data_IF_008357976835
#
_entry.id   IF_008357976835
#
_cell.length_a   1.000
_cell.length_b   1.000
_cell.length_c   1.000
_cell.angle_alpha   90.00
_cell.angle_beta   90.00
_cell.angle_gamma   90.00
#
_symmetry.space_group_name_H-M   'P 1'
#
loop_
_entity.id
_entity.type
_entity.pdbx_description
1 polymer ?
#
# COMPACT_ATOMS: atom_id res chain seq x y z
N UNK A 1 -26.82 28.30 15.09
CA UNK A 1 -25.95 27.47 13.68
C UNK A 1 -27.22 27.29 12.63
N UNK A 2 -27.47 27.85 11.30
CA UNK A 2 -28.23 27.50 10.26
C UNK A 2 -27.68 25.74 10.50
N UNK A 3 -29.06 25.32 9.65
CA UNK A 3 -29.21 24.13 9.34
C UNK A 3 -27.99 24.26 8.19
N UNK A 4 -27.48 22.78 7.90
CA UNK A 4 -26.77 22.60 6.86
C UNK A 4 -27.49 22.10 6.03
N UNK A 5 -26.99 22.86 4.51
CA UNK A 5 -27.72 22.98 3.04
C UNK A 5 -27.36 21.22 2.98
N UNK A 6 -28.48 20.30 2.24
CA UNK A 6 -28.76 19.14 1.54
C UNK A 6 -27.74 19.26 0.78
N UNK A 7 -26.84 17.78 0.69
CA UNK A 7 -26.33 17.57 -0.61
C UNK A 7 -26.52 16.17 -1.31
N UNK A 8 -26.28 16.29 -2.71
CA UNK A 8 -26.35 14.93 -3.30
C UNK A 8 -25.59 13.25 -2.70
N UNK A 9 -26.13 12.62 -2.27
CA UNK A 9 -25.38 11.30 -2.13
C UNK A 9 -24.02 10.96 -3.42
N UNK A 10 -22.88 10.25 -2.38
CA UNK A 10 -21.17 10.30 -3.10
C UNK A 10 -21.95 8.70 -3.63
N UNK A 11 -22.80 8.13 -3.41
CA UNK A 11 -22.92 7.08 -4.61
C UNK A 11 -23.53 7.11 -5.91
N UNK A 12 -23.04 6.48 -6.79
CA UNK A 12 -22.89 7.35 -8.08
C UNK A 12 -24.47 6.14 -8.41
N UNK A 13 -24.91 7.06 -8.88
CA UNK A 13 -26.24 5.99 -9.05
C UNK A 13 -27.84 6.83 -8.24
N UNK A 14 -27.30 7.08 -6.83
CA UNK A 14 -28.24 7.64 -5.93
C UNK A 14 -28.83 9.00 -6.04
N UNK A 15 -30.20 8.90 -6.08
CA UNK A 15 -30.97 10.47 -6.60
C UNK A 15 -30.86 10.94 -5.27
N UNK A 16 -30.87 10.73 -3.61
CA UNK A 16 -31.26 10.77 -2.65
C UNK A 16 -30.31 12.58 -2.05
N UNK A 17 -30.88 13.00 -1.22
CA UNK A 17 -29.85 14.49 -0.73
C UNK A 17 -29.83 13.78 0.86
N UNK A 18 -28.78 14.48 1.63
CA UNK A 18 -28.23 14.23 2.34
C UNK A 18 -27.55 15.66 3.35
N UNK A 19 -27.81 15.71 4.79
CA UNK A 19 -27.33 16.69 4.93
C UNK A 19 -26.27 16.08 6.34
N UNK A 20 -26.13 14.66 6.19
CA UNK A 20 -24.83 14.18 7.04
C UNK A 20 -23.46 14.48 6.64
N UNK A 21 -22.81 14.39 7.53
CA UNK A 21 -21.08 15.21 7.05
C UNK A 21 -20.38 14.05 6.50
N UNK A 22 -20.92 12.74 6.39
CA UNK A 22 -19.69 11.45 5.66
C UNK A 22 -21.00 11.55 4.31
N UNK A 23 -21.80 12.50 3.79
CA UNK A 23 -22.03 12.67 2.12
C UNK A 23 -22.97 11.58 2.02
N UNK A 24 -23.49 10.54 2.58
CA UNK A 24 -24.00 9.82 2.49
C UNK A 24 -25.38 9.55 2.73
N UNK A 25 -26.49 9.02 2.09
CA UNK A 25 -27.99 9.53 2.39
C UNK A 25 -28.14 8.25 3.05
N UNK A 26 -29.20 7.45 4.42
CA UNK A 26 -29.26 6.97 5.16
C UNK A 26 -29.22 5.35 4.71
N UNK A 27 -29.81 5.30 3.36
CA UNK A 27 -29.56 4.21 2.68
C UNK A 27 -28.11 3.63 2.73
N UNK A 28 -27.03 4.59 2.25
CA UNK A 28 -26.10 4.15 1.96
C UNK A 28 -24.71 4.81 3.26
N UNK A 29 -25.42 4.87 4.44
CA UNK A 29 -24.82 5.48 5.31
C UNK A 29 -24.03 4.41 5.79
N UNK A 30 -22.19 4.46 5.68
CA UNK A 30 -21.46 3.07 5.84
C UNK A 30 -21.02 2.70 4.70
N UNK A 31 -21.83 2.52 3.51
CA UNK A 31 -20.71 2.43 2.20
C UNK A 31 -19.79 3.36 1.99
N UNK A 32 -19.28 4.70 2.59
CA UNK A 32 -17.88 5.20 2.58
C UNK A 32 -16.85 4.16 2.73
N UNK A 33 -15.45 4.75 2.38
CA UNK A 33 -14.03 4.04 2.39
C UNK A 33 -14.27 2.95 3.01
N UNK A 34 -14.67 1.47 2.86
CA UNK A 34 -14.20 -0.03 3.78
C UNK A 34 -13.28 -0.31 3.97
N UNK A 35 -12.73 0.52 4.21
CA UNK A 35 -11.05 -0.32 4.38
C UNK A 35 -10.01 0.40 5.59
N UNK A 36 -10.69 0.64 6.66
CA UNK A 36 -10.15 0.62 8.06
C UNK A 36 -10.41 0.10 9.38
N UNK A 37 -10.54 -1.14 9.76
CA UNK A 37 -10.52 -1.59 10.87
C UNK A 37 -10.39 -0.97 11.86
N UNK A 38 -10.22 -0.16 12.52
CA UNK A 38 -9.54 -0.07 13.67
C UNK A 38 -9.77 -0.75 15.01
N UNK A 39 -8.51 -0.84 15.69
CA UNK A 39 -8.51 -1.40 17.10
C UNK A 39 -7.04 -3.02 16.05
N UNK A 40 -6.78 -3.35 15.35
CA UNK A 40 -6.03 -4.48 14.46
C UNK A 40 -5.25 -3.60 14.91
N UNK A 41 -3.96 -4.69 15.47
CA UNK A 41 -2.32 -4.11 15.49
C UNK A 41 -1.68 -4.64 14.01
N UNK A 42 -0.48 -4.12 13.76
CA UNK A 42 -0.38 -4.76 12.32
C UNK A 42 0.09 -5.97 12.36
N UNK A 43 0.12 -7.06 13.28
CA UNK A 43 0.30 -8.26 13.76
C UNK A 43 -1.23 -8.93 13.37
N UNK A 44 -2.23 -8.46 13.60
CA UNK A 44 -3.58 -8.66 13.11
C UNK A 44 -3.96 -8.39 11.78
N UNK A 45 -3.64 -7.74 11.30
CA UNK A 45 -4.28 -7.22 9.65
C UNK A 45 -3.25 -7.89 8.77
N UNK A 46 -2.28 -8.99 9.25
CA UNK A 46 -1.92 -9.80 8.36
C UNK A 46 -0.43 -9.94 8.09
N UNK A 47 0.01 -8.31 8.35
CA UNK A 47 1.29 -8.16 8.06
C UNK A 47 1.84 -8.72 8.59
N UNK A 48 2.74 -10.70 9.09
CA UNK A 48 2.60 -11.34 10.02
C UNK A 48 4.32 -10.84 9.92
N UNK A 49 5.01 -11.89 11.27
CA UNK A 49 6.08 -11.87 11.27
C UNK A 49 6.90 -12.82 10.11
N UNK A 50 6.18 -13.68 9.56
CA UNK A 50 6.56 -14.01 8.23
C UNK A 50 7.38 -13.02 7.12
N UNK A 51 6.62 -11.96 6.54
CA UNK A 51 7.52 -10.77 6.10
C UNK A 51 8.81 -10.31 7.15
N UNK A 52 8.79 -10.05 8.05
CA UNK A 52 9.88 -9.63 8.71
C UNK A 52 11.53 -10.42 8.59
N UNK A 53 11.02 -11.72 9.10
CA UNK A 53 11.61 -13.36 8.39
C UNK A 53 12.52 -12.87 7.19
N UNK A 54 11.44 -12.87 6.42
CA UNK A 54 11.84 -12.87 4.87
C UNK A 54 12.30 -11.58 4.79
N UNK A 55 11.96 -10.48 4.78
CA UNK A 55 12.90 -9.15 4.53
C UNK A 55 14.17 -9.18 5.25
N UNK A 56 14.41 -10.17 6.50
CA UNK A 56 16.12 -10.00 7.02
C UNK A 56 16.74 -10.72 6.27
N UNK A 57 16.46 -11.72 6.03
CA UNK A 57 16.54 -13.09 4.83
C UNK A 57 16.97 -12.24 3.75
N UNK A 58 16.51 -11.71 3.16
CA UNK A 58 16.53 -11.24 1.76
C UNK A 58 17.63 -9.77 2.15
N UNK A 59 17.48 -9.30 2.96
CA UNK A 59 18.77 -8.34 3.34
C UNK A 59 19.98 -8.70 3.71
N UNK A 60 20.26 -9.47 4.23
CA UNK A 60 21.16 -10.76 4.48
C UNK A 60 21.66 -11.01 3.43
N UNK A 61 21.19 -11.90 2.57
CA UNK A 61 21.51 -11.99 1.45
C UNK A 61 22.08 -11.02 0.36
N UNK A 62 21.62 -9.89 -0.09
CA UNK A 62 21.95 -8.56 -0.60
C UNK A 62 22.84 -7.76 0.44
N UNK A 63 23.36 -8.53 1.22
CA UNK A 63 24.56 -7.77 2.32
C UNK A 63 24.01 -6.33 2.53
N UNK A 64 22.47 -6.14 2.84
CA UNK A 64 21.95 -4.68 2.63
C UNK A 64 22.37 -3.66 2.06
N UNK A 65 22.55 -4.01 0.80
CA UNK A 65 22.70 -2.99 -0.40
C UNK A 65 21.73 -3.25 -1.35
N UNK A 66 21.43 -1.99 -2.29
CA UNK A 66 20.62 -1.71 -2.89
C UNK A 66 21.13 -2.10 -4.39
N UNK A 67 20.45 -3.59 -4.84
CA UNK A 67 20.75 -4.14 -6.12
C UNK A 67 20.29 -3.25 -7.03
N UNK A 68 19.86 -2.17 -7.67
CA UNK A 68 19.75 -1.55 -8.30
C UNK A 68 21.25 -0.46 -8.35
N UNK A 69 21.05 -0.26 -7.40
CA UNK A 69 22.46 0.51 -7.77
C UNK A 69 24.04 -0.58 -7.49
N UNK A 70 24.18 -1.63 -7.19
CA UNK A 70 24.57 -2.76 -7.28
C UNK A 70 25.25 -3.18 -8.51
N UNK A 71 23.93 -2.50 -9.19
CA UNK A 71 24.20 -3.27 -10.59
C UNK A 71 24.99 -1.62 -11.69
N UNK A 72 24.57 -0.70 -10.96
CA UNK A 72 25.67 0.09 -11.98
C UNK A 72 27.12 0.56 -11.41
N UNK A 73 27.45 -0.08 -10.58
CA UNK A 73 28.70 -0.33 -9.58
C UNK A 73 28.80 1.18 -8.22
N UNK A 74 27.40 1.17 -8.11
CA UNK A 74 27.62 1.55 -7.07
C UNK A 74 27.13 1.50 -5.75
N UNK A 75 27.50 1.30 -4.39
CA UNK A 75 27.08 0.92 -2.94
C UNK A 75 26.23 1.74 -2.41
N UNK A 76 25.28 1.48 -2.16
CA UNK A 76 24.33 2.30 -1.75
C UNK A 76 23.74 1.76 -0.56
N UNK A 77 23.28 1.56 0.87
CA UNK A 77 22.14 0.93 1.49
C UNK A 77 21.00 1.02 1.09
N UNK A 78 20.47 -0.64 1.38
CA UNK A 78 18.76 -0.36 1.44
C UNK A 78 18.08 -0.44 2.65
N UNK A 79 17.34 0.24 2.39
CA UNK A 79 15.90 0.49 3.28
C UNK A 79 14.80 -0.18 3.29
N UNK A 80 14.55 -0.72 1.92
CA UNK A 80 13.36 -1.73 2.11
C UNK A 80 13.35 -3.07 0.99
N UNK A 81 13.02 -4.26 1.49
CA UNK A 81 12.69 -4.93 0.35
C UNK A 81 11.22 -4.79 -0.13
N UNK A 82 11.33 -5.17 -1.93
CA UNK A 82 10.13 -5.10 -2.99
C UNK A 82 10.06 -6.16 -3.62
N UNK A 83 9.22 -6.38 -3.73
CA UNK A 83 9.09 -7.50 -4.87
C UNK A 83 9.22 -7.42 -6.35
N UNK A 84 9.95 -8.14 -7.10
CA UNK A 84 10.34 -7.67 -8.52
C UNK A 84 9.11 -7.71 -9.56
N UNK A 85 8.63 -8.81 -9.17
CA UNK A 85 6.95 -8.45 -10.14
C UNK A 85 6.06 -8.32 -8.53
N UNK A 86 5.37 -7.47 -9.08
CA UNK A 86 4.29 -6.84 -7.74
C UNK A 86 3.16 -7.79 -7.42
N UNK A 87 2.45 -8.07 -6.27
CA UNK A 87 1.55 -9.33 -5.88
C UNK A 87 0.29 -8.85 -6.50
N UNK A 88 0.30 -7.86 -7.23
CA UNK A 88 -1.08 -7.06 -8.37
C UNK A 88 -1.55 -8.01 -9.61
N UNK A 89 0.36 -8.09 -10.06
CA UNK A 89 0.49 -8.81 -11.43
C UNK A 89 1.43 -10.39 -11.34
N UNK A 90 0.54 -10.87 -10.10
CA UNK A 90 1.03 -12.59 -9.57
C UNK A 90 2.37 -13.10 -8.53
N UNK A 91 3.41 -11.39 -8.93
CA UNK A 91 4.95 -11.63 -7.59
C UNK A 91 4.62 -12.68 -6.40
N UNK A 92 5.03 -13.07 -6.36
CA UNK A 92 5.20 -14.37 -4.74
C UNK A 92 6.53 -13.60 -3.94
N UNK A 93 6.18 -13.86 -2.64
CA UNK A 93 7.23 -13.47 -1.65
C UNK A 93 8.49 -14.66 -1.50
N UNK A 94 8.58 -15.48 -2.64
CA UNK A 94 9.70 -16.08 -2.85
C UNK A 94 11.06 -15.03 -2.55
N UNK A 95 12.19 -15.40 -2.20
CA UNK A 95 13.29 -14.84 -2.33
C UNK A 95 14.05 -14.50 -3.77
N UNK A 96 13.45 -15.15 -4.68
CA UNK A 96 14.23 -15.00 -6.05
C UNK A 96 12.87 -13.75 -6.61
N UNK A 97 11.95 -13.78 -6.22
CA UNK A 97 11.35 -12.35 -6.66
C UNK A 97 11.18 -11.31 -5.18
N UNK A 98 11.87 -10.91 -4.52
CA UNK A 98 12.42 -10.22 -3.76
C UNK A 98 14.12 -9.34 -4.09
N UNK A 99 13.45 -8.16 -3.51
CA UNK A 99 14.82 -7.32 -4.07
C UNK A 99 15.59 -6.32 -3.16
N UNK A 100 16.27 -6.15 -2.59
CA UNK A 100 16.46 -5.13 -1.62
C UNK A 100 17.10 -3.60 -2.63
N UNK A 101 16.06 -2.56 -2.18
CA UNK A 101 16.48 -1.09 -2.54
C UNK A 101 16.43 0.36 -1.70
N UNK A 102 16.91 1.06 -2.17
CA UNK A 102 17.11 2.22 -1.41
C UNK A 102 15.85 2.86 -1.52
N UNK A 103 15.11 3.44 -0.93
CA UNK A 103 14.36 4.46 -0.66
C UNK A 103 13.85 4.95 -2.67
N UNK A 104 15.49 5.93 -2.95
CA UNK A 104 15.16 6.32 -3.90
C UNK A 104 14.98 5.53 -5.16
N UNK A 105 15.38 4.19 -5.56
CA UNK A 105 14.77 3.35 -6.56
C UNK A 105 13.35 2.44 -6.40
N UNK A 106 13.39 2.74 -4.93
CA UNK A 106 11.73 1.90 -4.60
C UNK A 106 10.65 3.30 -5.15
N UNK A 107 10.86 4.04 -4.73
CA UNK A 107 9.74 5.10 -5.51
C UNK A 107 9.92 5.41 -6.81
N UNK A 108 11.15 5.68 -7.58
CA UNK A 108 11.41 5.40 -9.09
C UNK A 108 10.54 4.09 -9.61
N UNK A 109 10.71 3.03 -9.22
CA UNK A 109 9.78 1.82 -9.20
C UNK A 109 8.02 1.50 -9.06
N UNK A 110 8.33 2.06 -8.25
CA UNK A 110 6.71 2.06 -7.69
C UNK A 110 5.67 3.44 -8.92
N UNK A 111 6.48 4.31 -9.03
CA UNK A 111 6.18 5.74 -9.92
C UNK A 111 6.10 4.81 -11.57
N UNK A 112 7.00 3.65 -11.71
CA UNK A 112 6.95 3.19 -12.84
C UNK A 112 5.71 1.86 -13.00
N UNK A 113 5.27 1.66 -11.76
CA UNK A 113 4.64 0.71 -12.12
C UNK A 113 2.72 0.54 -11.60
N UNK A 114 2.71 2.13 -11.05
CA UNK A 114 1.40 2.44 -11.29
C UNK A 114 0.87 3.71 -12.40
N UNK A 115 1.84 3.50 -13.35
CA UNK A 115 1.21 3.73 -14.78
C UNK A 115 1.18 3.36 -16.09
N UNK A 116 1.21 1.71 -14.96
CA UNK A 116 0.76 0.47 -16.19
C UNK A 116 -1.06 -0.09 -15.50
#
# INVERSE_FOLDING_TARGET
>A
MPPRTPKACRVRGCRSTTTDPSGYCESHKGEGWKQYKPGQTRHQRGYGTKWEIIRERVLKRDSGLCQDHMKRGVVKQASCVDHIIPKAQGGTDADTNLQSLCWSCHATKTGKEGRK
#
